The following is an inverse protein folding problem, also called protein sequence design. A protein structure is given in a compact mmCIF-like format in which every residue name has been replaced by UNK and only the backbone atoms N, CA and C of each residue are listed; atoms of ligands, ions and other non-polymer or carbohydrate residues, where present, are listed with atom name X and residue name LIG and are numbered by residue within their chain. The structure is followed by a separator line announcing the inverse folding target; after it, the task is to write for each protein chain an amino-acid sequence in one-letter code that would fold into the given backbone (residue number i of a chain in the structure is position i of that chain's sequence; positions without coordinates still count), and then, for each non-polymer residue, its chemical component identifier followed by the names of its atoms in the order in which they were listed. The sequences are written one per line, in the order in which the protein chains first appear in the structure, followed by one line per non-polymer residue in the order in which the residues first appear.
data_IF_306958066473
#
_entry.id   IF_306958066473
#
_cell.length_a   1.000
_cell.length_b   1.000
_cell.length_c   1.000
_cell.angle_alpha   90.00
_cell.angle_beta   90.00
_cell.angle_gamma   90.00
#
_symmetry.space_group_name_H-M   'P 1'
#
loop_
_entity.id
_entity.type
_entity.pdbx_description
1 polymer ?
#
# COMPACT_ATOMS: atom_id res chain seq x y z
N UNK A 1 -7.72 -15.51 -5.60
CA UNK A 1 -8.88 -15.32 -4.88
C UNK A 1 -8.86 -13.51 -5.50
N UNK A 2 -9.63 -12.88 -5.83
CA UNK A 2 -9.21 -11.16 -6.68
C UNK A 2 -10.01 -10.19 -5.39
N UNK A 3 -8.98 -9.62 -4.92
CA UNK A 3 -9.20 -8.05 -3.94
C UNK A 3 -10.68 -7.85 -3.82
N UNK A 4 -10.94 -7.12 -4.91
CA UNK A 4 -12.40 -6.45 -4.77
C UNK A 4 -13.50 -7.84 -4.55
N UNK A 5 -13.42 -9.12 -4.62
CA UNK A 5 -14.23 -10.09 -3.73
C UNK A 5 -13.81 -9.67 -2.62
N UNK A 6 -12.55 -9.59 -1.68
CA UNK A 6 -12.56 -9.24 -0.56
C UNK A 6 -13.23 -7.49 0.52
N UNK A 7 -12.77 -7.04 -0.61
CA UNK A 7 -13.56 -5.50 -0.35
C UNK A 7 -14.66 -5.50 -0.31
N UNK A 8 -15.64 -6.57 -1.06
CA UNK A 8 -17.37 -6.25 -0.90
C UNK A 8 -17.84 -6.91 -0.18
N UNK A 9 -16.80 -7.86 0.69
CA UNK A 9 -17.33 -8.76 2.03
C UNK A 9 -17.51 -7.27 3.04
N UNK A 10 -18.75 -7.57 3.78
CA UNK A 10 -19.38 -6.31 4.91
C UNK A 10 -18.69 -6.50 6.51
N UNK A 11 -17.47 -7.34 6.54
CA UNK A 11 -16.90 -7.97 7.48
C UNK A 11 -15.51 -6.67 7.58
N UNK A 12 -15.50 -6.52 8.66
CA UNK A 12 -14.01 -5.60 8.78
C UNK A 12 -12.75 -6.37 8.58
N UNK A 13 -11.58 -5.79 7.54
CA UNK A 13 -10.79 -6.96 7.45
C UNK A 13 -9.27 -5.77 7.76
N UNK A 14 -8.01 -6.64 7.76
CA UNK A 14 -7.21 -5.99 7.92
C UNK A 14 -6.10 -7.18 7.18
N UNK A 15 -4.84 -5.74 6.17
CA UNK A 15 -4.38 -6.39 5.17
C UNK A 15 -2.55 -5.77 5.82
N UNK A 16 -1.59 -6.37 5.00
CA UNK A 16 -0.27 -6.00 5.51
C UNK A 16 0.37 -5.69 4.40
N UNK A 17 1.46 -4.57 4.17
CA UNK A 17 2.43 -4.50 3.45
C UNK A 17 3.63 -4.99 3.50
N UNK A 18 4.25 -5.37 2.36
CA UNK A 18 6.29 -5.79 2.52
C UNK A 18 6.74 -5.63 1.58
N UNK A 19 7.80 -5.74 1.99
CA UNK A 19 8.71 -5.18 0.81
C UNK A 19 9.77 -6.50 0.47
N UNK A 20 10.21 -6.40 -0.63
CA UNK A 20 11.07 -7.73 -0.94
C UNK A 20 12.95 -7.00 -0.83
N UNK A 21 13.73 -7.37 -0.79
CA UNK A 21 14.92 -7.84 0.24
C UNK A 21 15.28 -6.80 -1.99
N UNK A 22 16.25 -6.11 -1.35
CA UNK A 22 17.13 -5.16 -2.57
C UNK A 22 17.77 -6.31 -2.79
N UNK A 23 18.39 -6.66 -2.48
CA UNK A 23 19.37 -7.57 -2.68
C UNK A 23 19.02 -9.00 -2.16
N UNK A 24 19.42 -9.68 -3.08
CA UNK A 24 19.57 -11.70 -2.86
C UNK A 24 19.60 -12.27 -2.19
N UNK A 25 20.82 -11.55 -1.54
CA UNK A 25 21.49 -11.80 -0.18
C UNK A 25 20.79 -11.93 1.46
N UNK A 26 19.72 -10.97 1.57
CA UNK A 26 18.87 -10.48 2.08
C UNK A 26 17.57 -11.41 2.06
N UNK A 27 17.21 -12.27 0.69
CA UNK A 27 15.80 -12.85 0.26
C UNK A 27 15.86 -13.51 1.77
N UNK A 28 16.33 -14.56 2.63
CA UNK A 28 15.69 -15.16 3.08
C UNK A 28 15.39 -14.83 4.89
N UNK A 29 16.12 -13.50 5.01
CA UNK A 29 15.85 -12.39 6.30
C UNK A 29 14.09 -11.96 5.98
N UNK A 30 14.34 -11.17 4.57
CA UNK A 30 13.16 -10.66 4.65
C UNK A 30 11.58 -11.79 4.05
N UNK A 31 11.86 -13.00 3.68
CA UNK A 31 10.90 -13.42 3.62
C UNK A 31 10.61 -14.70 4.32
N UNK A 32 11.47 -14.65 5.61
CA UNK A 32 11.16 -14.87 7.06
C UNK A 32 10.06 -13.85 7.61
N UNK A 33 10.37 -12.83 7.71
CA UNK A 33 9.39 -11.81 7.95
C UNK A 33 8.30 -11.38 7.80
N UNK A 34 8.22 -11.96 6.17
CA UNK A 34 6.93 -11.61 5.36
C UNK A 34 5.87 -13.05 5.67
N UNK A 35 6.70 -14.16 5.63
CA UNK A 35 5.71 -15.40 6.10
C UNK A 35 5.51 -15.38 7.36
N UNK A 36 6.17 -14.46 8.50
CA UNK A 36 5.79 -14.44 10.22
C UNK A 36 4.53 -13.68 9.94
N UNK A 37 4.58 -12.20 8.78
CA UNK A 37 3.15 -11.94 8.92
C UNK A 37 1.80 -12.70 8.08
N UNK A 38 2.02 -13.12 7.21
CA UNK A 38 1.71 -13.87 6.47
C UNK A 38 0.83 -14.84 7.04
N UNK A 39 1.32 -15.71 8.55
CA UNK A 39 0.68 -16.34 9.61
C UNK A 39 0.02 -15.74 10.09
N UNK A 40 -0.01 -14.39 10.30
CA UNK A 40 -1.42 -13.68 11.12
C UNK A 40 -2.86 -13.90 10.52
N UNK A 41 -2.76 -14.62 9.61
CA UNK A 41 -3.81 -14.90 8.33
C UNK A 41 -4.68 -13.11 7.65
N UNK A 42 -3.83 -12.27 7.33
CA UNK A 42 -4.31 -11.00 7.12
C UNK A 42 -5.33 -11.37 6.21
N UNK A 43 -6.36 -10.71 5.50
CA UNK A 43 -7.46 -10.34 4.91
C UNK A 43 -6.57 -10.58 3.10
N UNK A 44 -5.63 -10.04 2.89
CA UNK A 44 -4.67 -10.32 1.77
C UNK A 44 -3.66 -9.41 1.99
N UNK A 45 -2.03 -9.89 1.68
CA UNK A 45 -0.55 -9.42 1.47
C UNK A 45 -0.62 -8.24 0.24
N UNK A 46 0.09 -7.18 0.51
CA UNK A 46 1.01 -6.23 -0.36
C UNK A 46 2.18 -6.82 -0.96
N UNK A 47 2.91 -6.45 -2.11
CA UNK A 47 4.48 -7.18 -1.87
C UNK A 47 4.76 -5.89 -2.72
N UNK A 48 5.54 -4.63 -1.94
CA UNK A 48 5.98 -3.77 -2.57
C UNK A 48 7.32 -3.82 -4.64
N UNK A 49 7.64 -2.80 -4.98
CA UNK A 49 8.22 -2.64 -6.57
C UNK A 49 8.89 -1.54 -6.40
N UNK A 50 10.32 -2.48 -6.53
CA UNK A 50 11.54 -1.68 -6.57
C UNK A 50 11.61 -0.36 -7.71
N UNK A 51 12.04 0.89 -7.03
CA UNK A 51 12.20 1.94 -8.52
C UNK A 51 12.93 1.58 -9.34
N UNK A 52 12.00 1.77 -10.82
CA UNK A 52 12.62 1.51 -11.91
C UNK A 52 12.59 -0.11 -11.93
N UNK A 53 11.60 -0.61 -11.61
CA UNK A 53 11.64 -2.44 -11.33
C UNK A 53 12.80 -2.78 -11.11
N UNK A 54 13.81 -2.39 -9.93
CA UNK A 54 14.77 -3.22 -9.82
C UNK A 54 14.44 -4.33 -8.87
N UNK A 55 13.38 -4.52 -8.45
CA UNK A 55 13.08 -6.06 -7.49
C UNK A 55 12.07 -6.24 -7.96
N UNK A 56 12.03 -6.66 -9.66
CA UNK A 56 10.92 -7.21 -10.15
C UNK A 56 10.82 -9.18 -9.94
N UNK A 57 11.97 -9.62 -9.79
CA UNK A 57 11.74 -10.74 -9.62
C UNK A 57 11.59 -10.80 -8.47
N UNK A 58 12.41 -10.67 -6.90
CA UNK A 58 11.61 -11.08 -5.83
C UNK A 58 10.48 -10.58 -5.69
N UNK A 59 9.65 -9.46 -6.07
CA UNK A 59 8.33 -8.51 -5.75
C UNK A 59 7.61 -10.23 -5.69
N UNK A 60 7.51 -10.68 -6.99
CA UNK A 60 6.74 -11.88 -7.66
C UNK A 60 7.39 -13.17 -7.27
N UNK A 61 8.20 -13.76 -6.87
CA UNK A 61 8.93 -14.63 -5.90
C UNK A 61 8.27 -14.88 -4.85
N UNK A 62 8.27 -13.70 -3.78
CA UNK A 62 7.73 -13.52 -2.41
C UNK A 62 6.49 -13.42 -2.05
N UNK A 63 5.23 -12.50 -2.88
CA UNK A 63 4.18 -12.57 -3.38
C UNK A 63 3.61 -13.87 -3.66
N UNK A 64 4.30 -15.24 -4.77
CA UNK A 64 4.39 -16.26 -4.73
C UNK A 64 4.54 -17.62 -3.57
N UNK A 65 5.71 -17.24 -3.24
CA UNK A 65 6.01 -17.78 -1.65
C UNK A 65 4.41 -17.63 -1.00
N UNK A 66 3.98 -16.25 -0.09
CA UNK A 66 3.18 -16.05 0.69
C UNK A 66 1.87 -17.08 0.15
N UNK A 67 1.19 -17.09 -0.96
CA UNK A 67 0.21 -17.59 -1.18
C UNK A 67 0.57 -19.35 -1.44
N UNK A 68 1.14 -19.71 -1.56
CA UNK A 68 1.96 -21.17 -1.47
C UNK A 68 1.95 -21.73 0.33
N UNK A 69 2.63 -20.58 0.78
CA UNK A 69 2.81 -21.35 2.14
C UNK A 69 1.85 -20.96 3.39
N UNK A 70 0.69 -20.36 2.73
CA UNK A 70 -0.39 -19.13 4.16
C UNK A 70 -1.47 -18.74 3.49
N UNK A 71 -1.47 -19.61 1.73
CA UNK A 71 -3.03 -19.19 1.78
C UNK A 71 -4.03 -17.88 1.41
N UNK A 72 -2.91 -16.99 1.54
CA UNK A 72 -3.24 -15.61 1.78
C UNK A 72 -3.20 -14.76 0.46
N UNK A 73 -3.92 -14.56 0.09
CA UNK A 73 -4.05 -13.66 -1.16
C UNK A 73 -2.99 -12.36 -1.37
N UNK A 74 -2.40 -12.14 -2.58
CA UNK A 74 -1.14 -11.23 -2.25
C UNK A 74 -1.94 -10.61 -3.70
N UNK A 75 -1.02 -9.05 -3.63
CA UNK A 75 -0.73 -7.59 -4.53
C UNK A 75 0.25 -7.78 -5.03
N UNK A 76 0.39 -8.19 -6.06
CA UNK A 76 1.84 -7.81 -6.69
C UNK A 76 2.00 -6.08 -6.77
N UNK A 77 3.23 -5.03 -6.57
CA UNK A 77 3.01 -3.36 -6.74
C UNK A 77 3.54 -3.65 -8.47
N UNK A 78 3.36 -2.80 -9.38
CA UNK A 78 3.86 -2.54 -10.38
C UNK A 78 4.52 -1.46 -10.96
N UNK A 79 5.12 -0.79 -11.49
CA UNK A 79 5.34 0.58 -11.75
C UNK A 79 5.87 0.70 -13.17
N UNK A 80 4.87 1.44 -13.85
CA UNK A 80 5.54 2.14 -15.18
C UNK A 80 6.69 3.02 -15.58
N UNK A 81 7.31 3.44 -14.55
CA UNK A 81 8.20 4.39 -14.45
C UNK A 81 9.24 3.50 -15.26
N UNK A 82 10.31 4.18 -16.40
CA UNK A 82 11.34 3.26 -16.54
C UNK A 82 10.88 1.97 -17.41
N UNK A 83 9.63 1.86 -17.98
CA UNK A 83 9.44 0.89 -18.55
C UNK A 83 8.21 0.99 -19.88
N UNK A 84 8.74 -0.10 -20.52
CA UNK A 84 8.41 -0.09 -21.78
C UNK A 84 6.73 -0.86 -21.78
N UNK A 85 5.85 -1.21 -22.60
CA UNK A 85 4.87 -2.17 -22.97
C UNK A 85 5.67 -3.69 -22.74
N UNK A 86 6.55 -4.01 -23.70
CA UNK A 86 7.32 -5.39 -23.69
C UNK A 86 7.71 -5.70 -22.43
N UNK A 87 7.93 -5.12 -21.72
CA UNK A 87 8.83 -5.12 -20.23
C UNK A 87 7.09 -5.04 -19.42
N UNK A 88 6.77 -4.75 -19.20
CA UNK A 88 5.63 -4.59 -18.71
C UNK A 88 4.59 -5.94 -19.17
N UNK A 89 4.78 -6.31 -19.99
CA UNK A 89 3.59 -7.60 -20.70
C UNK A 89 4.48 -8.97 -20.29
N UNK A 90 5.64 -8.49 -20.62
CA UNK A 90 6.88 -9.58 -19.88
C UNK A 90 6.49 -10.13 -17.79
N UNK A 91 6.59 -8.94 -17.48
CA UNK A 91 5.77 -8.67 -16.17
C UNK A 91 4.99 -9.34 -15.54
N UNK A 92 3.47 -9.20 -16.67
CA UNK A 92 2.25 -9.73 -16.42
C UNK A 92 2.27 -11.07 -16.74
N UNK A 93 3.29 -11.62 -17.70
CA UNK A 93 3.15 -12.90 -18.31
C UNK A 93 3.88 -13.72 -16.79
N UNK A 94 4.72 -13.25 -15.87
CA UNK A 94 5.54 -13.61 -15.24
C UNK A 94 4.62 -13.67 -13.81
N UNK A 95 3.65 -12.87 -13.52
CA UNK A 95 2.55 -12.98 -12.73
C UNK A 95 1.47 -14.28 -12.66
N UNK A 96 1.43 -13.94 -13.90
CA UNK A 96 -0.31 -14.68 -14.12
C UNK A 96 0.59 -16.53 -13.86
N UNK A 97 1.89 -16.80 -14.51
CA UNK A 97 2.46 -18.18 -14.12
C UNK A 97 2.84 -18.01 -12.90
N UNK A 98 2.80 -17.52 -12.19
CA UNK A 98 2.79 -17.38 -10.63
C UNK A 98 1.91 -17.48 -9.90
N UNK A 99 0.51 -17.19 -10.63
CA UNK A 99 -0.88 -17.03 -9.78
C UNK A 99 -1.40 -15.97 -9.06
N UNK A 100 -0.26 -14.93 -9.35
CA UNK A 100 -0.88 -13.86 -9.13
C UNK A 100 -1.94 -13.38 -9.69
N UNK A 101 -2.98 -12.90 -9.29
CA UNK A 101 -4.05 -12.42 -9.68
C UNK A 101 -4.55 -11.36 -9.27
N UNK A 102 -3.72 -9.86 -8.55
CA UNK A 102 -4.00 -9.04 -8.01
C UNK A 102 -2.80 -7.65 -8.16
N UNK A 103 -3.16 -6.66 -9.13
CA UNK A 103 -1.71 -6.11 -9.20
C UNK A 103 -2.35 -4.86 -8.28
N UNK A 104 -1.43 -3.91 -7.67
CA UNK A 104 -1.21 -2.67 -7.52
C UNK A 104 -0.34 -1.85 -8.65
N UNK A 105 -1.21 -1.03 -9.61
CA UNK A 105 -0.90 -0.23 -10.73
C UNK A 105 0.30 1.31 -10.40
N UNK A 106 0.66 1.30 -9.58
CA UNK A 106 1.61 2.28 -9.94
C UNK A 106 2.10 3.46 -10.61
N UNK A 107 2.48 4.76 -10.63
CA UNK A 107 3.60 5.51 -11.82
C UNK A 107 4.97 4.77 -11.98
N UNK A 108 5.23 4.77 -9.98
CA UNK A 108 6.83 4.44 -9.59
C UNK A 108 7.47 6.33 -9.25
N UNK A 109 8.18 6.09 -8.22
CA UNK A 109 9.73 6.78 -8.23
C UNK A 109 10.32 6.80 -9.11
N UNK A 110 10.74 8.39 -9.90
CA UNK A 110 12.00 8.34 -10.91
C UNK A 110 13.31 7.61 -9.85
N UNK A 111 14.01 6.73 -10.89
CA UNK A 111 15.33 6.31 -10.27
C UNK A 111 16.15 7.46 -9.95
N UNK A 112 16.99 7.65 -9.08
CA UNK A 112 17.79 8.98 -9.16
C UNK A 112 19.26 9.22 -10.55
N UNK A 113 19.31 7.69 -10.16
CA UNK A 113 20.89 7.30 -11.60
C UNK A 113 19.97 7.08 -12.58
N UNK A 114 18.86 7.13 -12.91
CA UNK A 114 18.32 7.03 -14.76
C UNK A 114 18.94 7.68 -15.41
N UNK A 115 19.35 7.16 -16.52
CA UNK A 115 20.01 8.22 -17.46
C UNK A 115 18.95 7.96 -18.72
N UNK A 116 18.09 6.79 -18.87
CA UNK A 116 17.17 6.97 -20.32
C UNK A 116 15.91 7.71 -20.26
N UNK A 117 14.96 7.35 -21.08
CA UNK A 117 14.00 7.84 -21.24
C UNK A 117 13.04 7.23 -20.11
N UNK A 118 12.60 8.11 -19.10
CA UNK A 118 11.67 8.13 -17.80
C UNK A 118 10.20 7.79 -18.15
N UNK A 119 9.48 8.41 -18.99
CA UNK A 119 8.08 8.39 -19.82
C UNK A 119 8.12 7.78 -21.42
N UNK A 120 8.56 6.39 -21.22
CA UNK A 120 8.59 5.85 -22.99
C UNK A 120 6.91 5.49 -23.44
N UNK A 121 6.39 4.68 -23.08
CA UNK A 121 4.61 4.23 -23.46
C UNK A 121 3.95 4.53 -22.11
N UNK A 122 4.13 4.72 -20.98
CA UNK A 122 3.28 5.11 -19.80
C UNK A 122 3.56 6.69 -19.47
N UNK A 123 3.06 7.66 -19.32
CA UNK A 123 3.24 8.74 -18.53
C UNK A 123 2.55 8.54 -17.10
N UNK A 124 1.66 7.79 -17.14
CA UNK A 124 0.36 7.99 -15.69
C UNK A 124 0.14 6.73 -15.42
N UNK A 125 -0.46 6.31 -14.30
CA UNK A 125 -0.69 4.89 -13.81
C UNK A 125 -1.68 4.52 -14.10
N UNK A 126 -2.92 5.37 -14.79
CA UNK A 126 -4.16 5.01 -15.26
C UNK A 126 -3.76 4.13 -16.79
N UNK A 127 -2.33 4.50 -17.47
CA UNK A 127 -2.20 4.32 -18.81
C UNK A 127 -1.56 2.68 -18.44
N UNK A 128 -0.70 2.29 -17.42
CA UNK A 128 -0.80 1.17 -16.74
C UNK A 128 -1.73 0.47 -16.37
N UNK A 129 -3.10 0.97 -15.44
CA UNK A 129 -4.44 0.40 -15.53
C UNK A 129 -4.69 -0.62 -16.85
N UNK A 130 -5.12 0.51 -17.78
CA UNK A 130 -5.46 0.41 -19.46
C UNK A 130 -4.60 -1.15 -19.85
N UNK A 131 -3.54 -0.72 -19.88
CA UNK A 131 -2.90 -1.69 -20.63
C UNK A 131 -2.89 -2.95 -19.40
N UNK A 132 -2.77 -3.16 -18.30
CA UNK A 132 -2.83 -4.54 -17.37
C UNK A 132 -4.36 -4.57 -17.78
N UNK A 133 -5.58 -4.03 -17.91
CA UNK A 133 -7.12 -4.57 -17.96
C UNK A 133 -6.87 -5.03 -19.28
N UNK A 134 -6.30 -4.99 -20.54
CA UNK A 134 -6.05 -5.56 -21.87
C UNK A 134 -5.23 -6.75 -22.09
N UNK A 135 -4.20 -6.77 -21.08
CA UNK A 135 -3.80 -7.85 -21.14
C UNK A 135 -3.82 -9.05 -20.19
N UNK A 136 -4.71 -8.99 -19.67
CA UNK A 136 -5.07 -10.53 -18.45
C UNK A 136 -6.03 -9.99 -17.99
N UNK A 137 -6.66 -10.92 -17.18
CA UNK A 137 -8.00 -10.90 -15.66
C UNK A 137 -7.16 -10.69 -14.28
N UNK A 138 -6.62 -9.56 -14.48
CA UNK A 138 -6.06 -9.26 -12.84
C UNK A 138 -7.20 -8.17 -12.32
N UNK A 139 -7.37 -8.36 -11.09
CA UNK A 139 -7.76 -7.11 -10.41
C UNK A 139 -6.62 -6.34 -9.95
N UNK A 140 -7.36 -5.46 -10.59
CA UNK A 140 -6.46 -4.15 -10.50
C UNK A 140 -6.80 -2.72 -9.35
N UNK A 141 -5.56 -2.39 -8.20
CA UNK A 141 -5.91 -1.34 -7.45
C UNK A 141 -4.61 -0.36 -8.02
N UNK A 142 -4.99 1.18 -7.30
CA UNK A 142 -4.08 2.10 -7.46
C UNK A 142 -3.76 2.92 -6.02
N UNK A 143 -3.15 3.63 -5.99
CA UNK A 143 -2.97 4.77 -5.04
C UNK A 143 -3.57 6.31 -4.96
N UNK A 144 -3.79 6.15 -4.16
CA UNK A 144 -4.55 7.84 -3.80
C UNK A 144 -4.18 8.29 -2.62
N UNK A 145 -4.22 9.44 -2.60
CA UNK A 145 -3.31 10.48 -1.66
C UNK A 145 -4.41 11.64 -0.87
N UNK A 146 -4.71 11.18 0.30
CA UNK A 146 -5.90 11.90 1.38
C UNK A 146 -5.23 13.46 0.95
N UNK A 147 -3.67 13.22 1.47
CA UNK A 147 -3.30 15.28 1.52
C UNK A 147 -2.57 15.48 0.35
N UNK A 148 -3.11 14.95 -1.22
CA UNK A 148 -2.83 15.31 -2.54
C UNK A 148 -1.17 14.78 -2.71
N UNK A 149 -1.50 14.06 -3.97
CA UNK A 149 -0.11 13.97 -4.58
C UNK A 149 1.01 15.12 -4.47
N UNK A 150 2.43 15.01 -4.44
CA UNK A 150 3.39 16.03 -4.05
C UNK A 150 3.51 16.41 -5.67
N UNK A 151 3.05 15.50 -7.10
CA UNK A 151 3.47 16.38 -8.38
C UNK A 151 2.35 17.05 -8.47
N UNK A 152 1.07 16.53 -8.20
CA UNK A 152 -0.31 17.41 -8.73
C UNK A 152 -0.38 18.61 -7.92
N UNK A 153 -0.73 19.29 -9.58
CA UNK A 153 -0.96 21.01 -9.01
C UNK A 153 -2.21 21.73 -8.49
N UNK A 154 -2.88 20.60 -7.67
CA UNK A 154 -4.06 21.09 -6.76
C UNK A 154 -4.69 19.71 -6.40
N UNK A 155 -5.35 20.33 -5.34
CA UNK A 155 -6.68 19.09 -5.03
C UNK A 155 -7.23 18.47 -6.07
N UNK A 156 -7.91 19.46 -7.12
CA UNK A 156 -9.01 19.02 -7.81
C UNK A 156 -8.28 18.29 -9.07
N UNK A 157 -7.33 18.76 -9.71
CA UNK A 157 -6.16 17.97 -10.41
C UNK A 157 -5.80 17.04 -9.94
N UNK A 158 -5.73 16.42 -8.84
CA UNK A 158 -5.35 15.21 -8.18
C UNK A 158 -6.55 13.86 -8.28
N UNK A 159 -7.24 14.41 -7.89
CA UNK A 159 -8.80 14.08 -7.85
C UNK A 159 -9.43 13.87 -9.28
N UNK A 160 -9.15 14.58 -10.39
CA UNK A 160 -9.08 14.10 -11.66
C UNK A 160 -8.58 12.85 -12.15
N UNK A 161 -6.73 13.00 -11.83
CA UNK A 161 -5.99 12.32 -12.08
C UNK A 161 -6.56 10.77 -11.21
N UNK A 162 -7.30 10.50 -10.47
CA UNK A 162 -7.52 9.54 -9.47
C UNK A 162 -9.17 8.94 -10.50
N UNK A 163 -9.89 10.24 -10.78
CA UNK A 163 -11.00 9.77 -11.55
C UNK A 163 -10.21 8.75 -13.25
N UNK A 164 -9.51 9.32 -13.82
CA UNK A 164 -8.83 8.50 -15.19
C UNK A 164 -8.26 7.53 -14.77
N UNK A 165 -7.54 7.41 -13.19
CA UNK A 165 -7.47 6.09 -13.14
C UNK A 165 -8.76 4.62 -12.66
N UNK A 166 -9.68 5.37 -12.19
CA UNK A 166 -10.78 4.66 -12.02
C UNK A 166 -11.54 4.15 -13.11
N UNK A 167 -11.25 5.40 -14.16
CA UNK A 167 -11.95 5.02 -15.71
C UNK A 167 -11.48 4.10 -16.42
N UNK A 168 -9.88 4.32 -15.93
CA UNK A 168 -9.13 2.93 -17.23
C UNK A 168 -9.67 1.28 -16.11
N UNK A 169 -10.03 1.23 -15.20
CA UNK A 169 -10.41 -0.09 -14.71
C UNK A 169 -9.90 -0.63 -13.71
N UNK A 170 -9.31 0.45 -12.62
CA UNK A 170 -9.01 0.51 -11.47
C UNK A 170 -10.14 0.04 -10.36
N UNK A 171 -10.25 -1.13 -9.87
CA UNK A 171 -11.29 -1.73 -9.17
C UNK A 171 -11.15 -1.26 -7.59
N UNK A 172 -9.80 -0.61 -6.99
CA UNK A 172 -10.26 -0.13 -5.52
C UNK A 172 -8.87 0.59 -5.51
N UNK A 173 -8.78 1.52 -4.66
CA UNK A 173 -7.90 2.50 -4.23
C UNK A 173 -7.15 2.48 -2.65
N UNK A 174 -5.49 1.88 -2.51
CA UNK A 174 -5.01 2.27 -1.05
C UNK A 174 -4.42 3.87 -0.91
N UNK A 175 -4.91 4.06 0.06
CA UNK A 175 -4.12 5.49 -0.07
C UNK A 175 -2.89 5.52 0.44
N UNK A 176 -1.96 6.40 0.80
CA UNK A 176 -0.54 6.56 1.22
C UNK A 176 -1.16 7.41 2.69
N UNK A 177 -0.06 7.06 3.13
CA UNK A 177 0.29 7.18 4.74
C UNK A 177 -0.63 8.62 5.32
N UNK A 178 -1.10 8.66 6.25
CA UNK A 178 -1.77 10.00 7.09
C UNK A 178 -2.11 9.82 8.39
N UNK A 179 -1.85 10.86 9.29
CA UNK A 179 -1.55 10.50 11.02
C UNK A 179 -3.17 11.33 11.19
N UNK A 180 -4.02 11.65 10.62
CA UNK A 180 -4.90 12.14 11.00
C UNK A 180 -6.71 11.85 9.83
N UNK A 181 -7.07 11.10 10.90
CA UNK A 181 -8.05 10.58 10.29
C UNK A 181 -9.46 11.86 9.67
N UNK A 182 -9.51 12.66 10.03
CA UNK A 182 -9.78 14.23 9.24
C UNK A 182 -9.55 14.16 7.84
N UNK A 183 -8.75 13.85 7.47
CA UNK A 183 -7.91 14.42 6.82
C UNK A 183 -8.23 13.54 5.69
N UNK A 184 -8.29 12.02 6.04
CA UNK A 184 -8.97 10.90 5.51
C UNK A 184 -10.62 11.35 4.97
N UNK A 185 -11.06 11.37 5.66
CA UNK A 185 -12.82 11.43 5.78
C UNK A 185 -13.22 12.77 4.80
N UNK A 186 -12.31 14.14 5.27
CA UNK A 186 -12.40 15.42 3.88
C UNK A 186 -12.05 14.75 2.89
N UNK A 187 -11.04 13.75 2.30
CA UNK A 187 -11.04 13.52 1.23
C UNK A 187 -11.62 12.11 0.75
N UNK A 188 -12.26 11.39 1.59
CA UNK A 188 -13.65 10.70 1.21
C UNK A 188 -14.83 11.28 0.58
N UNK A 189 -14.94 12.45 1.29
CA UNK A 189 -16.01 13.32 0.60
C UNK A 189 -16.18 13.93 -0.73
N UNK A 190 -14.55 14.38 -0.96
CA UNK A 190 -14.64 15.18 -2.15
C UNK A 190 -14.54 14.63 -3.25
N UNK A 191 -13.62 12.85 -2.93
CA UNK A 191 -13.78 11.45 -4.00
C UNK A 191 -15.08 10.84 -4.53
N UNK A 192 -16.14 11.28 -3.22
CA UNK A 192 -17.50 10.56 -3.77
C UNK A 192 -18.06 11.55 -4.40
N UNK A 193 -17.78 12.63 -4.06
CA UNK A 193 -18.58 13.86 -4.82
C UNK A 193 -18.10 14.41 -6.42
N UNK A 194 -16.81 14.00 -6.74
CA UNK A 194 -16.37 13.27 -8.28
C UNK A 194 -16.93 12.14 -8.68
N UNK A 195 -17.57 11.36 -8.32
CA UNK A 195 -18.38 10.24 -8.49
C UNK A 195 -17.56 8.89 -8.79
N UNK A 196 -16.68 8.55 -7.84
CA UNK A 196 -15.76 7.92 -7.41
C UNK A 196 -16.02 7.01 -6.76
N UNK A 197 -16.69 6.20 -6.82
CA UNK A 197 -17.47 4.62 -5.89
C UNK A 197 -16.76 3.78 -5.67
N UNK A 198 -15.40 3.29 -6.02
CA UNK A 198 -14.65 2.25 -5.97
C UNK A 198 -14.34 1.94 -4.57
N UNK A 199 -14.14 1.25 -3.69
CA UNK A 199 -13.42 0.70 -1.77
C UNK A 199 -12.10 1.83 -2.34
N UNK A 200 -12.15 2.44 -1.36
CA UNK A 200 -11.16 3.39 -0.48
C UNK A 200 -10.56 2.66 0.62
N UNK A 201 -9.34 1.95 0.63
CA UNK A 201 -8.37 1.34 1.87
C UNK A 201 -7.51 1.92 2.56
N UNK A 202 -8.16 2.49 3.41
CA UNK A 202 -6.90 3.53 4.07
C UNK A 202 -5.79 2.57 4.34
N UNK A 203 -4.36 3.56 4.22
CA UNK A 203 -3.22 2.96 4.64
C UNK A 203 -2.48 3.54 5.62
N UNK A 204 -2.41 2.52 6.60
CA UNK A 204 -2.17 3.12 8.21
C UNK A 204 -0.48 2.46 7.83
N UNK A 205 0.48 3.59 8.84
CA UNK A 205 1.85 3.52 8.96
C UNK A 205 2.35 3.35 10.57
N UNK A 206 2.43 2.61 11.44
CA UNK A 206 3.18 2.41 12.52
C UNK A 206 4.31 2.75 12.43
N UNK A 207 4.60 4.14 13.61
CA UNK A 207 5.94 4.76 13.50
C UNK A 207 6.52 4.09 14.82
N UNK A 208 7.35 3.17 14.57
CA UNK A 208 8.37 2.61 15.86
C UNK A 208 9.79 2.83 15.78
N UNK A 209 10.16 3.99 15.60
CA UNK A 209 11.62 4.55 15.79
C UNK A 209 10.92 6.86 15.21
N UNK A 210 11.41 7.04 16.07
CA UNK A 210 11.64 8.83 16.24
C UNK A 210 11.88 9.29 14.61
N UNK A 211 12.83 8.38 13.88
CA UNK A 211 13.54 9.22 12.50
C UNK A 211 12.16 8.46 11.44
N UNK A 212 11.56 7.59 11.57
CA UNK A 212 10.84 7.24 10.60
C UNK A 212 9.77 8.78 10.34
N UNK A 213 9.34 9.10 11.26
CA UNK A 213 8.65 10.58 11.00
C UNK A 213 8.85 11.66 9.91
N UNK A 214 10.27 12.07 9.92
CA UNK A 214 10.85 12.75 9.28
C UNK A 214 10.65 12.33 7.51
N UNK A 215 10.99 10.74 7.90
CA UNK A 215 11.28 10.05 6.17
C UNK A 215 9.88 10.03 5.72
N UNK A 216 8.54 10.16 6.58
CA UNK A 216 7.42 9.67 6.25
C UNK A 216 6.92 11.08 5.37
N UNK A 217 6.90 12.05 6.41
CA UNK A 217 7.21 13.65 5.83
C UNK A 217 7.69 13.98 4.84
N UNK A 218 8.62 13.54 4.12
CA UNK A 218 9.82 13.75 3.22
C UNK A 218 9.36 13.43 1.81
N UNK A 219 9.21 12.00 2.29
CA UNK A 219 8.48 10.72 1.33
C UNK A 219 6.79 11.24 0.63
N UNK A 220 5.87 11.20 1.62
CA UNK A 220 4.30 11.32 1.38
C UNK A 220 4.17 13.15 1.53
N UNK A 221 4.51 13.93 2.11
CA UNK A 221 4.24 15.38 2.32
C UNK A 221 3.12 15.44 3.30
N UNK A 222 3.07 14.26 4.17
CA UNK A 222 2.00 14.55 4.59
C UNK A 222 1.82 15.10 5.98
N UNK A 223 1.01 15.57 6.64
CA UNK A 223 0.50 16.26 7.80
C UNK A 223 1.19 15.47 9.13
N UNK A 224 1.79 15.84 10.25
CA UNK A 224 1.98 15.01 11.77
C UNK A 224 1.20 15.89 12.32
N UNK A 225 0.18 15.29 13.16
CA UNK A 225 -0.88 16.01 14.11
C UNK A 225 0.14 16.38 15.13
N UNK A 226 -0.41 17.17 16.02
CA UNK A 226 0.34 18.18 17.14
C UNK A 226 0.56 16.61 18.29
N UNK A 227 -0.58 16.04 18.39
CA UNK A 227 -0.96 14.88 19.18
C UNK A 227 0.38 14.01 18.72
N UNK A 228 0.63 13.44 17.71
CA UNK A 228 1.89 12.80 17.47
C UNK A 228 3.08 13.11 17.71
N UNK A 229 3.61 14.96 17.15
CA UNK A 229 4.85 15.13 17.70
C UNK A 229 5.03 14.97 18.78
N UNK A 230 4.20 15.07 19.93
CA UNK A 230 4.16 15.39 21.27
C UNK A 230 4.36 13.40 21.56
N UNK A 231 3.80 12.53 21.39
CA UNK A 231 4.69 11.68 21.47
C UNK A 231 5.85 11.17 20.48
N UNK A 232 6.33 11.43 19.89
CA UNK A 232 8.23 11.13 19.15
C UNK A 232 8.77 12.06 19.97
N UNK A 233 8.11 13.10 20.63
CA UNK A 233 9.34 14.36 20.85
C UNK A 233 9.74 13.93 22.30
N UNK A 234 8.67 13.13 23.17
CA UNK A 234 8.51 12.45 24.24
C UNK A 234 9.58 11.02 24.29
N UNK A 235 9.22 10.10 23.51
CA UNK A 235 9.56 8.58 23.50
C UNK A 235 10.53 8.17 21.98
N UNK A 236 10.50 8.96 21.32
CA UNK A 236 11.60 9.22 19.97
C UNK A 236 12.57 8.21 20.12
N UNK A 237 13.54 9.15 20.96
CA UNK A 237 14.81 8.41 21.93
C UNK A 237 14.88 7.06 22.41
N UNK A 238 13.81 6.51 23.27
CA UNK A 238 13.49 5.35 23.53
C UNK A 238 13.30 4.37 22.47
N UNK A 239 13.90 3.36 21.74
CA UNK A 239 13.26 2.38 20.78
C UNK A 239 12.19 1.53 21.37
N UNK A 240 11.86 1.12 22.62
CA UNK A 240 10.74 0.33 23.15
C UNK A 240 9.52 1.12 23.33
N UNK A 241 9.83 2.43 23.88
CA UNK A 241 8.60 2.67 24.11
C UNK A 241 8.09 3.63 23.07
N UNK A 242 8.99 3.95 21.95
CA UNK A 242 8.00 4.40 20.47
C UNK A 242 7.84 3.69 19.92
N UNK A 243 8.41 2.22 19.57
CA UNK A 243 7.86 0.95 19.05
C UNK A 243 6.23 0.93 19.97
N UNK A 244 6.13 0.66 21.30
CA UNK A 244 4.51 0.40 22.33
C UNK A 244 3.65 1.86 21.86
N UNK A 245 4.08 3.05 21.59
CA UNK A 245 3.43 4.05 21.26
C UNK A 245 2.95 4.41 19.79
N UNK A 246 3.86 3.89 19.21
CA UNK A 246 3.79 3.63 17.66
C UNK A 246 2.60 2.71 17.02
N UNK A 247 2.23 1.58 18.07
CA UNK A 247 1.47 0.54 17.83
C UNK A 247 0.26 1.36 18.19
N UNK A 248 -0.10 1.86 19.45
CA UNK A 248 -0.90 2.06 20.61
C UNK A 248 -1.57 3.40 19.29
N UNK A 249 -0.75 4.07 18.98
CA UNK A 249 -1.56 5.28 17.82
C UNK A 249 -1.77 5.06 16.55
N UNK A 250 -1.36 3.75 16.04
CA UNK A 250 -1.76 3.55 14.83
C UNK A 250 -3.18 2.38 14.75
N UNK A 251 -3.07 1.76 16.18
CA UNK A 251 -4.40 0.98 16.70
C UNK A 251 -5.20 1.87 16.98
N UNK A 252 -5.23 2.89 17.52
CA UNK A 252 -6.47 4.37 17.96
C UNK A 252 -6.94 4.96 16.79
N UNK A 253 -6.19 5.20 15.42
CA UNK A 253 -6.80 5.61 14.21
C UNK A 253 -7.75 4.64 13.75
N UNK A 254 -6.83 3.37 13.46
CA UNK A 254 -7.84 2.34 13.07
C UNK A 254 -8.90 2.11 13.61
N UNK A 255 -8.93 1.88 14.98
CA UNK A 255 -10.46 1.94 15.83
C UNK A 255 -11.53 3.16 15.14
N UNK A 256 -11.10 3.74 14.96
CA UNK A 256 -11.21 5.42 14.92
C UNK A 256 -11.86 5.21 13.86
N UNK A 257 -11.29 5.12 12.32
CA UNK A 257 -11.29 4.58 11.04
C UNK A 257 -13.03 3.34 11.14
N UNK A 258 -12.71 2.27 11.63
CA UNK A 258 -13.58 1.39 11.72
C UNK A 258 -15.10 1.61 12.33
N UNK A 259 -14.56 2.49 13.53
CA UNK A 259 -15.97 3.08 14.53
C UNK A 259 -17.05 4.39 13.26
N UNK A 260 -16.08 4.73 12.58
CA UNK A 260 -16.71 5.63 11.14
C UNK A 260 -17.10 4.93 10.13
N UNK A 261 -17.24 3.32 10.01
CA UNK A 261 -17.68 2.73 9.23
C UNK A 261 -16.95 2.16 8.04
N UNK A 262 -15.64 2.69 7.81
CA UNK A 262 -14.80 2.16 7.27
C UNK A 262 -14.25 0.69 7.81
N UNK A 263 -14.34 0.27 6.40
CA UNK A 263 -14.26 -1.78 7.13
C UNK A 263 -12.70 -2.66 6.85
N UNK A 264 -12.16 -2.06 5.71
CA UNK A 264 -10.97 -2.33 5.59
C UNK A 264 -9.83 -1.95 5.62
N UNK A 265 -8.92 -2.09 6.18
CA UNK A 265 -7.52 -1.52 6.44
C UNK A 265 -6.43 -2.18 6.32
N UNK A 266 -5.55 -1.11 5.71
CA UNK A 266 -4.19 -1.40 5.01
C UNK A 266 -2.96 -1.18 5.79
N UNK A 267 -2.13 -1.81 6.30
CA UNK A 267 -1.27 -1.48 7.79
C UNK A 267 0.36 -1.86 6.51
N UNK A 268 1.19 -0.62 6.85
CA UNK A 268 2.62 -0.65 6.24
C UNK A 268 3.43 -1.41 7.24
N UNK A 269 3.47 -2.62 7.26
CA UNK A 269 4.22 -3.55 8.32
C UNK A 269 5.89 -2.96 8.51
N UNK A 270 6.57 -2.76 7.56
CA UNK A 270 7.92 -2.15 7.18
C UNK A 270 8.56 -3.95 7.13
N UNK A 271 8.00 -4.60 7.07
CA UNK A 271 8.53 -6.30 7.36
C UNK A 271 8.67 -6.32 8.92
N UNK A 272 7.97 -6.11 9.86
CA UNK A 272 8.19 -5.99 11.56
C UNK A 272 6.66 -6.85 11.98
N UNK A 273 6.70 -8.31 11.93
CA UNK A 273 6.20 -9.14 12.59
C UNK A 273 5.38 -9.12 13.47
N UNK A 274 6.49 -8.53 14.59
CA UNK A 274 5.96 -7.90 15.61
C UNK A 274 4.98 -6.55 16.18
N UNK A 275 4.97 -5.71 15.01
CA UNK A 275 4.33 -4.82 14.95
C UNK A 275 2.86 -5.05 14.42
N UNK A 276 3.28 -6.19 13.50
CA UNK A 276 1.61 -6.61 12.68
C UNK A 276 0.98 -7.50 13.78
N UNK A 277 1.43 -8.07 14.38
CA UNK A 277 1.07 -8.79 15.60
C UNK A 277 0.63 -8.12 16.68
N UNK A 278 1.48 -7.09 17.04
CA UNK A 278 0.91 -5.95 18.04
C UNK A 278 -0.43 -5.48 18.40
N UNK A 279 -0.38 -4.99 16.66
CA UNK A 279 -1.86 -4.64 16.08
C UNK A 279 -3.09 -5.71 15.83
N UNK A 280 -2.79 -6.73 15.28
CA UNK A 280 -3.96 -7.47 15.46
C UNK A 280 -4.18 -7.82 16.77
N UNK A 281 -3.57 -8.24 17.69
CA UNK A 281 -3.79 -8.41 18.73
C UNK A 281 -5.00 -7.35 19.43
N UNK A 282 -4.27 -6.13 19.37
CA UNK A 282 -4.87 -5.19 20.18
C UNK A 282 -6.62 -4.84 19.15
N UNK A 283 -6.72 -5.19 17.77
CA UNK A 283 -8.37 -5.52 17.45
C UNK A 283 -8.64 -6.67 16.98
N UNK A 284 -8.21 -7.59 17.95
CA UNK A 284 -9.02 -8.77 17.70
C UNK A 284 -10.41 -9.58 17.49
N UNK A 285 -10.73 -8.36 18.71
CA UNK A 285 -12.39 -8.22 19.12
C UNK A 285 -13.64 -7.53 18.23
N UNK A 286 -12.51 -6.52 17.85
CA UNK A 286 -13.07 -5.41 17.05
C UNK A 286 -13.01 -5.91 15.36
N UNK A 287 -12.78 -6.37 15.40
CA UNK A 287 -12.30 -7.49 13.68
C UNK A 287 -13.85 -8.40 13.34
N UNK A 288 -14.14 -8.85 15.00
CA UNK A 288 -14.86 -9.70 14.95
C UNK A 288 -16.38 -8.94 15.07
N UNK A 289 -16.44 -8.02 15.30
CA UNK A 289 -17.86 -6.87 15.65
C UNK A 289 -18.07 -6.93 14.66
#
# INVERSE_FOLDING_TARGET
MKIRDVLNKDTATISFEVFPPKKSTDFGNVEAAALGIAALQPAYMSVTYGAGGSTKGHTIALAGEIQKQHNVPTVAHLTCVCADRSSIGAALTEMQAAGIENILALRGDIPKDFDGEVFTDFTHASDLVRFIKENGDFCVGGACYPEVHPDSANKNADIQGLKAKVDAGCEYLTTQMFFDNNIFFNFMYRVREAGITVPIVPGIMPITRGVQVRNAVKLSGCNVPERFKNIVDRFGDNPEAMKQAGIAYATDQIIDLLANGVKHIHVYSMNKPDVAAGIQRNLSEILKA
#
